data_IF_952081181940
#
_entry.id   IF_952081181940
#
_cell.length_a   1.000
_cell.length_b   1.000
_cell.length_c   1.000
_cell.angle_alpha   90.00
_cell.angle_beta   90.00
_cell.angle_gamma   90.00
#
_symmetry.space_group_name_H-M   'P 1'
#
loop_
_entity.id
_entity.type
_entity.pdbx_description
1 polymer ?
#
# COMPACT_ATOMS: atom_id res chain seq x y z
N UNK A 1 20.98 -21.89 -0.47
CA UNK A 1 20.21 -21.42 0.15
C UNK A 1 19.49 -20.68 -0.06
N UNK A 2 18.57 -19.76 -0.11
CA UNK A 2 18.63 -18.05 0.01
C UNK A 2 17.17 -18.80 0.83
N UNK A 3 18.01 -17.94 1.77
CA UNK A 3 16.93 -17.29 3.48
C UNK A 3 15.77 -16.37 3.22
N UNK A 4 14.11 -16.69 3.55
CA UNK A 4 13.35 -15.60 3.42
C UNK A 4 13.66 -14.84 4.73
N UNK A 5 13.77 -13.70 4.23
CA UNK A 5 14.35 -12.56 5.12
C UNK A 5 13.13 -11.56 5.85
N UNK A 6 11.83 -12.14 4.45
CA UNK A 6 10.63 -11.44 5.12
C UNK A 6 9.64 -12.17 5.23
N UNK A 7 8.54 -11.70 6.42
CA UNK A 7 7.68 -12.15 6.39
C UNK A 7 6.26 -11.62 5.89
N UNK A 8 5.16 -11.64 4.81
CA UNK A 8 3.89 -10.87 4.70
C UNK A 8 3.28 -10.51 5.61
N UNK A 9 2.15 -9.37 5.65
CA UNK A 9 1.70 -8.74 6.51
C UNK A 9 0.37 -8.21 6.13
N UNK A 10 0.46 -8.17 4.57
CA UNK A 10 -0.97 -7.78 4.61
C UNK A 10 -0.78 -7.99 2.71
N UNK A 11 -1.28 -8.38 2.27
CA UNK A 11 -2.03 -8.20 0.64
C UNK A 11 -3.24 -7.77 0.21
N UNK A 12 -3.33 -7.34 -1.16
CA UNK A 12 -4.71 -6.65 -1.86
C UNK A 12 -5.31 -7.74 -3.03
N UNK A 13 -6.20 -7.30 -3.72
CA UNK A 13 -6.39 -8.35 -4.72
C UNK A 13 -5.55 -7.56 -5.67
N UNK A 14 -5.03 -6.65 -5.99
CA UNK A 14 -4.30 -5.96 -7.44
C UNK A 14 -2.78 -5.72 -6.56
N UNK A 15 -2.62 -5.84 -5.23
CA UNK A 15 -0.95 -5.91 -4.96
C UNK A 15 -0.61 -7.45 -4.12
N UNK A 16 -0.12 -8.02 -4.68
CA UNK A 16 0.46 -9.46 -3.65
C UNK A 16 1.01 -9.39 -2.34
N UNK A 17 1.59 -8.29 -2.74
CA UNK A 17 2.90 -7.59 -1.51
C UNK A 17 2.72 -6.53 -1.27
N UNK A 18 1.85 -6.05 -0.19
CA UNK A 18 1.52 -4.72 -0.01
C UNK A 18 1.77 -4.60 1.05
N UNK A 19 2.38 -5.39 2.24
CA UNK A 19 3.02 -5.16 3.34
C UNK A 19 4.12 -6.31 4.25
N UNK A 20 5.27 -5.72 4.46
CA UNK A 20 6.07 -7.12 4.58
C UNK A 20 6.96 -6.96 6.14
N UNK A 21 7.28 -7.48 7.02
CA UNK A 21 8.32 -7.38 8.29
C UNK A 21 9.40 -8.29 7.37
N UNK A 22 10.72 -7.26 7.89
CA UNK A 22 12.20 -7.93 8.17
C UNK A 22 11.89 -8.53 8.99
N UNK A 23 12.97 -9.68 8.46
CA UNK A 23 13.28 -10.88 9.50
C UNK A 23 14.74 -10.89 9.64
N UNK A 24 15.24 -11.27 11.10
CA UNK A 24 16.90 -11.76 11.01
C UNK A 24 17.12 -12.68 10.14
N UNK A 25 18.48 -12.59 10.04
CA UNK A 25 19.17 -14.46 8.92
C UNK A 25 18.63 -15.56 9.94
N UNK A 26 18.04 -15.47 11.30
CA UNK A 26 17.62 -16.71 12.72
C UNK A 26 15.87 -16.41 11.81
N UNK A 27 15.49 -15.51 11.48
CA UNK A 27 13.97 -15.81 11.14
C UNK A 27 13.68 -14.74 12.45
N UNK A 28 14.06 -14.24 13.26
CA UNK A 28 13.45 -12.99 14.02
C UNK A 28 12.79 -11.71 13.62
N UNK A 29 11.96 -11.27 13.80
CA UNK A 29 11.43 -9.83 13.77
C UNK A 29 11.87 -8.49 13.84
N UNK A 30 12.75 -8.02 12.99
CA UNK A 30 13.36 -7.05 12.93
C UNK A 30 12.34 -5.74 12.81
N UNK A 31 12.31 -4.71 14.01
CA UNK A 31 12.37 -3.25 14.09
C UNK A 31 11.82 -2.47 12.43
N UNK A 32 12.05 -2.95 11.50
CA UNK A 32 11.67 -2.73 10.20
C UNK A 32 10.90 -3.73 9.14
N UNK A 33 10.03 -2.90 8.26
CA UNK A 33 9.06 -2.93 7.68
C UNK A 33 8.79 -2.42 6.53
N UNK A 34 8.33 -3.14 5.10
CA UNK A 34 8.07 -2.57 3.86
C UNK A 34 6.95 -2.35 3.57
N UNK A 35 6.15 -1.32 2.98
CA UNK A 35 4.86 -1.27 2.32
C UNK A 35 4.50 -0.48 0.74
N UNK A 36 4.03 -1.53 0.18
CA UNK A 36 4.27 -0.68 -1.51
C UNK A 36 2.73 -0.40 -1.75
N UNK A 37 2.35 1.09 -1.36
CA UNK A 37 0.84 1.28 -1.90
C UNK A 37 0.88 2.31 -2.65
N UNK A 38 0.13 3.20 -3.31
CA UNK A 38 -0.45 3.96 -3.95
C UNK A 38 -0.49 5.11 -2.97
N UNK A 39 0.02 5.95 -2.70
CA UNK A 39 -0.73 7.08 -1.90
C UNK A 39 -1.47 7.73 -2.68
N UNK A 40 -2.59 8.46 -2.21
CA UNK A 40 -3.80 9.01 -3.06
C UNK A 40 -3.44 10.35 -3.59
N UNK A 41 -2.41 10.61 -4.29
CA UNK A 41 -2.22 11.06 -5.33
C UNK A 41 -2.46 11.14 -6.45
N UNK A 42 -3.25 9.61 -6.48
CA UNK A 42 -3.98 9.36 -8.06
C UNK A 42 -5.46 10.52 -7.81
N UNK A 43 -6.16 10.49 -6.99
CA UNK A 43 -7.53 11.10 -7.02
C UNK A 43 -7.35 12.84 -7.28
N UNK A 44 -6.70 13.47 -6.31
CA UNK A 44 -6.15 14.76 -7.23
C UNK A 44 -5.37 15.09 -8.14
N UNK A 45 -4.49 13.81 -8.89
CA UNK A 45 -4.02 13.94 -10.24
C UNK A 45 -5.64 13.49 -10.91
N UNK A 46 -6.18 12.64 -11.16
CA UNK A 46 -7.23 12.09 -11.86
C UNK A 46 -8.26 13.28 -12.05
N UNK A 47 -8.77 14.25 -10.70
CA UNK A 47 -9.47 15.50 -10.48
C UNK A 47 -8.65 16.05 -11.62
N UNK A 48 -7.52 17.10 -11.28
CA UNK A 48 -6.53 17.55 -12.68
C UNK A 48 -7.08 17.01 -13.76
N UNK A 49 -6.08 16.01 -14.22
CA UNK A 49 -6.80 15.43 -15.53
C UNK A 49 -7.82 15.76 -16.08
N UNK A 50 -9.28 15.45 -15.18
CA UNK A 50 -10.01 15.52 -15.77
C UNK A 50 -10.92 16.89 -15.90
N UNK A 51 -10.24 18.27 -14.77
CA UNK A 51 -10.16 19.84 -14.54
C UNK A 51 -9.90 20.14 -16.24
N UNK A 52 -8.80 19.31 -16.71
CA UNK A 52 -7.80 19.92 -17.61
C UNK A 52 -8.35 19.07 -19.18
N UNK A 53 -9.60 18.22 -19.19
CA UNK A 53 -10.16 17.73 -20.30
C UNK A 53 -9.26 16.61 -20.91
N UNK A 54 -8.25 16.04 -19.96
CA UNK A 54 -7.93 15.08 -20.81
C UNK A 54 -8.33 13.98 -20.41
N UNK A 55 -9.27 13.56 -19.88
CA UNK A 55 -10.04 12.33 -19.33
C UNK A 55 -11.40 12.29 -19.11
N UNK A 56 -12.33 11.92 -19.56
CA UNK A 56 -13.52 11.70 -20.09
C UNK A 56 -14.73 11.34 -18.46
N UNK A 57 -15.69 11.90 -17.90
CA UNK A 57 -16.66 11.78 -16.99
C UNK A 57 -16.59 10.49 -16.68
N UNK A 58 -16.86 9.74 -18.04
CA UNK A 58 -16.61 8.16 -18.03
C UNK A 58 -15.59 7.18 -17.33
N UNK A 59 -14.43 7.95 -17.90
CA UNK A 59 -13.23 7.45 -17.08
C UNK A 59 -12.82 7.98 -16.01
N UNK A 60 -13.27 9.39 -15.63
CA UNK A 60 -13.47 9.54 -14.11
C UNK A 60 -14.16 8.63 -13.10
N UNK A 61 -14.96 8.13 -13.42
CA UNK A 61 -16.23 7.52 -12.95
C UNK A 61 -15.30 5.67 -12.60
N UNK A 62 -14.69 5.61 -13.87
CA UNK A 62 -13.73 3.93 -13.67
C UNK A 62 -12.84 4.17 -13.00
N UNK A 63 -12.18 5.33 -12.18
CA UNK A 63 -11.38 5.65 -11.12
C UNK A 63 -11.82 6.28 -9.80
N UNK A 64 -13.56 5.84 -9.34
CA UNK A 64 -13.90 6.07 -8.10
C UNK A 64 -14.35 4.78 -7.31
N UNK A 65 -13.82 3.62 -8.59
CA UNK A 65 -13.58 2.09 -7.33
C UNK A 65 -12.41 2.63 -6.32
N UNK A 66 -12.58 2.15 -5.21
CA UNK A 66 -12.22 2.29 -3.74
C UNK A 66 -10.63 1.99 -4.29
N UNK A 67 -10.28 3.43 -3.82
CA UNK A 67 -8.75 3.52 -3.99
C UNK A 67 -8.28 3.42 -2.21
N UNK A 68 -7.82 2.24 -1.84
CA UNK A 68 -7.61 1.57 -0.74
C UNK A 68 -6.15 2.39 -0.16
N UNK A 69 -5.82 3.25 -0.74
CA UNK A 69 -3.74 3.81 -0.02
C UNK A 69 -4.07 4.24 1.02
N UNK A 70 -5.22 4.98 1.66
CA UNK A 70 -5.31 5.78 2.65
C UNK A 70 -5.77 4.36 3.18
N UNK A 71 -6.66 3.71 3.69
CA UNK A 71 -6.61 2.68 4.45
C UNK A 71 -5.87 1.83 4.67
N UNK A 72 -4.79 1.61 3.51
CA UNK A 72 -3.80 0.51 3.56
C UNK A 72 -2.64 1.37 4.77
N UNK A 73 -2.35 2.12 4.38
CA UNK A 73 -1.70 3.45 5.31
C UNK A 73 -2.16 3.67 6.72
N UNK A 74 -3.31 4.06 6.95
CA UNK A 74 -4.03 3.81 8.44
C UNK A 74 -3.71 2.56 9.04
N UNK A 75 -4.06 1.09 8.40
CA UNK A 75 -4.05 0.21 9.00
C UNK A 75 -2.25 -0.51 9.08
N UNK A 76 -2.01 0.31 8.16
CA UNK A 76 -0.53 -0.16 8.06
C UNK A 76 0.28 0.34 9.63
N UNK A 77 -0.06 1.74 9.65
CA UNK A 77 0.47 2.35 11.09
C UNK A 77 0.02 1.66 12.13
N UNK A 78 -1.31 1.30 12.20
CA UNK A 78 -1.91 0.31 13.30
C UNK A 78 -1.57 -0.87 13.80
N UNK A 79 -0.35 -1.55 12.36
CA UNK A 79 0.15 -2.44 12.67
C UNK A 79 1.56 -2.30 13.12
N UNK A 80 2.43 -1.20 12.86
CA UNK A 80 3.51 -1.02 13.58
C UNK A 80 3.41 -0.79 14.72
N UNK A 81 2.17 0.07 15.50
CA UNK A 81 1.95 0.67 16.66
C UNK A 81 2.44 -0.28 17.48
N UNK A 82 1.81 -1.35 17.02
CA UNK A 82 1.40 -2.42 17.67
C UNK A 82 2.52 -3.95 18.43
N UNK A 83 3.76 -3.52 17.02
CA UNK A 83 5.08 -4.45 17.40
C UNK A 83 5.80 -3.42 17.63
N UNK A 84 5.67 -1.95 18.28
CA UNK A 84 6.89 -1.13 19.08
C UNK A 84 6.78 -0.90 20.42
N UNK A 85 5.63 -1.94 20.90
CA UNK A 85 5.72 -2.09 22.31
C UNK A 85 6.32 -3.19 22.71
#
# INVERSE_FOLDING_TARGET
MFQNLVSLLCSTSHNGVTAVRVLSKDGEPLPSWGIQFHPEAARARIERAHEWGHISDEELASFKGEHDGASILSSFATVVGRYQA
#
